data_IF_672643096983
#
_entry.id   IF_672643096983
#
_cell.length_a   1.000
_cell.length_b   1.000
_cell.length_c   1.000
_cell.angle_alpha   90.00
_cell.angle_beta   90.00
_cell.angle_gamma   90.00
#
_symmetry.space_group_name_H-M   'P 1'
#
loop_
_entity.id
_entity.type
_entity.pdbx_description
1 polymer ?
#
# COMPACT_ATOMS: atom_id res chain seq x y z
N UNK A 1 3.40 -63.84 13.88
CA UNK A 1 2.02 -62.75 13.47
C UNK A 1 2.60 -61.20 14.41
N UNK A 2 2.83 -61.64 15.44
CA UNK A 2 3.45 -59.89 16.18
C UNK A 2 4.22 -58.91 15.19
N UNK A 3 4.98 -59.86 14.99
CA UNK A 3 6.37 -58.54 13.67
C UNK A 3 5.63 -57.96 12.76
N UNK A 4 4.72 -58.54 12.16
CA UNK A 4 3.92 -58.31 10.94
C UNK A 4 3.16 -57.17 11.51
N UNK A 5 2.59 -57.27 12.51
CA UNK A 5 1.57 -56.22 12.75
C UNK A 5 2.41 -55.12 13.35
N UNK A 6 3.74 -54.64 13.54
CA UNK A 6 4.75 -53.54 14.15
C UNK A 6 5.01 -53.18 12.76
N UNK A 7 5.48 -53.43 11.37
CA UNK A 7 5.90 -52.92 10.34
C UNK A 7 4.81 -52.97 9.33
N UNK A 8 3.27 -52.73 9.55
CA UNK A 8 2.03 -52.27 9.18
C UNK A 8 1.98 -51.14 10.11
N UNK A 9 2.20 -51.29 11.31
CA UNK A 9 1.77 -49.89 11.96
C UNK A 9 3.02 -48.64 11.91
N UNK A 10 4.10 -49.01 11.41
CA UNK A 10 4.86 -48.37 10.89
C UNK A 10 5.59 -47.65 9.61
N UNK A 11 4.64 -48.36 8.66
CA UNK A 11 4.30 -47.68 6.94
C UNK A 11 3.19 -46.64 7.11
N UNK A 12 2.40 -46.74 8.06
CA UNK A 12 1.21 -45.90 7.90
C UNK A 12 1.79 -44.24 8.57
N UNK A 13 2.50 -44.46 9.21
CA UNK A 13 3.06 -43.24 9.78
C UNK A 13 3.72 -41.80 9.29
N UNK A 14 4.12 -42.20 7.96
CA UNK A 14 5.30 -40.60 7.67
C UNK A 14 3.35 -40.42 6.15
N UNK A 15 2.60 -41.26 6.16
CA UNK A 15 1.31 -40.71 5.33
C UNK A 15 0.21 -39.74 6.12
N UNK A 16 0.55 -39.57 7.53
CA UNK A 16 -0.10 -38.87 8.52
C UNK A 16 0.61 -37.30 8.67
N UNK A 17 1.55 -37.21 8.45
CA UNK A 17 2.64 -35.87 8.71
C UNK A 17 2.32 -35.59 7.28
N UNK A 18 2.67 -36.06 6.14
CA UNK A 18 2.62 -35.19 5.42
C UNK A 18 0.66 -34.64 5.19
N UNK A 19 -0.42 -35.29 4.78
CA UNK A 19 -1.43 -34.94 5.08
C UNK A 19 -2.23 -34.04 6.33
N UNK A 20 -1.48 -33.51 6.95
CA UNK A 20 -1.80 -32.74 7.92
C UNK A 20 -1.35 -31.21 7.55
N UNK A 21 0.32 -31.30 6.50
CA UNK A 21 0.92 -30.00 6.14
C UNK A 21 0.43 -29.41 5.37
N UNK A 22 -0.81 -30.28 4.28
CA UNK A 22 -1.37 -29.90 3.45
C UNK A 22 -3.14 -29.68 3.42
N UNK A 23 -3.82 -29.55 4.82
CA UNK A 23 -4.85 -28.95 5.11
C UNK A 23 -5.06 -28.05 6.05
N UNK A 24 -5.50 -26.72 5.33
CA UNK A 24 -5.69 -25.73 5.67
C UNK A 24 -7.11 -25.34 6.52
N UNK A 25 -6.72 -24.53 7.87
CA UNK A 25 -8.61 -24.29 8.46
C UNK A 25 -8.52 -22.76 8.26
N UNK A 26 -9.55 -22.69 6.96
CA UNK A 26 -9.82 -21.06 6.96
C UNK A 26 -10.98 -21.16 7.94
N UNK A 27 -11.31 -19.99 8.14
CA UNK A 27 -11.95 -19.10 8.81
C UNK A 27 -12.69 -18.37 7.99
N UNK A 28 -13.91 -17.91 8.08
CA UNK A 28 -14.69 -16.59 7.38
C UNK A 28 -16.33 -16.80 7.86
N UNK A 29 -16.84 -15.26 7.82
CA UNK A 29 -17.59 -15.04 8.96
C UNK A 29 -18.85 -15.74 7.56
N UNK A 30 -20.02 -16.38 8.49
CA UNK A 30 -21.14 -16.66 8.03
C UNK A 30 -21.93 -15.79 7.32
N UNK A 31 -22.06 -14.56 6.84
CA UNK A 31 -22.28 -13.91 5.78
C UNK A 31 -21.88 -14.14 4.50
N UNK A 32 -20.66 -14.42 4.72
CA UNK A 32 -19.58 -14.73 3.64
C UNK A 32 -20.03 -16.14 2.89
N UNK A 33 -19.69 -17.06 3.80
CA UNK A 33 -20.32 -18.35 3.80
C UNK A 33 -21.66 -18.50 3.00
N UNK A 34 -22.52 -18.15 3.55
CA UNK A 34 -23.85 -18.06 2.84
C UNK A 34 -24.09 -17.36 1.47
N UNK A 35 -22.95 -16.83 0.89
CA UNK A 35 -23.40 -16.40 -0.17
C UNK A 35 -22.66 -17.05 -1.21
N UNK A 36 -22.36 -18.62 -0.83
CA UNK A 36 -22.25 -19.93 -1.42
C UNK A 36 -20.62 -19.48 -2.51
N UNK A 37 -19.76 -18.60 -1.78
CA UNK A 37 -18.59 -18.43 -2.25
C UNK A 37 -17.47 -19.38 -2.25
N UNK A 38 -17.63 -20.34 -1.11
CA UNK A 38 -16.57 -21.10 -0.98
C UNK A 38 -16.89 -22.22 -1.46
N UNK A 39 -17.99 -22.72 -1.92
CA UNK A 39 -18.79 -23.99 -2.70
C UNK A 39 -18.30 -23.79 -4.35
N UNK A 40 -17.76 -22.44 -4.67
CA UNK A 40 -17.57 -22.52 -6.00
C UNK A 40 -16.18 -22.63 -6.08
N UNK A 41 -15.09 -21.41 -5.06
CA UNK A 41 -13.29 -21.25 -5.39
C UNK A 41 -12.44 -22.56 -4.86
N UNK A 42 -13.25 -23.36 -3.71
CA UNK A 42 -12.48 -24.30 -2.70
C UNK A 42 -12.28 -25.68 -3.99
N UNK A 43 -13.17 -26.18 -4.87
CA UNK A 43 -12.83 -27.29 -5.65
C UNK A 43 -12.61 -27.48 -6.59
N UNK A 44 -12.34 -25.68 -7.46
CA UNK A 44 -11.05 -25.40 -8.06
C UNK A 44 -10.00 -25.19 -7.51
N UNK A 45 -9.52 -24.72 -6.62
CA UNK A 45 -8.04 -24.68 -5.88
C UNK A 45 -7.91 -25.61 -5.66
N UNK A 46 -8.44 -26.41 -4.87
CA UNK A 46 -8.11 -28.04 -3.96
C UNK A 46 -7.94 -28.82 -5.62
N UNK A 47 -8.36 -28.79 -6.59
CA UNK A 47 -8.30 -29.36 -7.75
C UNK A 47 -6.56 -29.30 -8.23
N UNK A 48 -6.55 -27.77 -8.50
CA UNK A 48 -5.27 -27.42 -9.11
C UNK A 48 -3.88 -27.63 -8.04
N UNK A 49 -4.43 -27.62 -6.63
CA UNK A 49 -3.14 -27.11 -6.01
C UNK A 49 -2.55 -28.10 -5.13
N UNK A 50 -3.81 -29.18 -5.35
CA UNK A 50 -3.54 -30.35 -4.38
C UNK A 50 -3.61 -30.01 -2.67
N UNK A 51 -4.43 -28.99 -2.27
CA UNK A 51 -3.91 -28.43 -0.66
C UNK A 51 -5.77 -28.28 -0.96
N UNK A 52 -6.20 -29.32 0.79
CA UNK A 52 -7.21 -29.01 1.14
C UNK A 52 -7.95 -27.97 1.92
N UNK A 53 -8.68 -27.56 1.75
CA UNK A 53 -8.89 -26.42 2.90
C UNK A 53 -10.36 -26.91 3.84
N UNK A 54 -10.26 -26.51 4.58
CA UNK A 54 -11.66 -27.14 5.69
C UNK A 54 -12.20 -25.58 6.30
N UNK A 55 -13.36 -25.76 6.42
CA UNK A 55 -14.02 -24.14 7.07
C UNK A 55 -14.13 -24.68 8.18
N UNK A 56 -13.54 -23.11 9.13
CA UNK A 56 -13.93 -23.87 10.50
C UNK A 56 -14.71 -22.64 11.30
N UNK A 57 -15.60 -23.24 12.45
CA UNK A 57 -16.43 -21.99 12.52
C UNK A 57 -15.88 -21.16 13.59
N UNK A 58 -14.54 -21.57 14.45
CA UNK A 58 -14.04 -20.03 15.16
C UNK A 58 -12.48 -19.73 14.53
N UNK A 59 -12.52 -18.40 14.47
CA UNK A 59 -11.51 -17.72 14.13
C UNK A 59 -9.78 -18.36 14.79
N UNK A 60 -9.92 -18.92 15.82
CA UNK A 60 -8.88 -19.24 16.96
C UNK A 60 -8.42 -20.79 16.51
N UNK A 61 -9.00 -21.62 15.80
CA UNK A 61 -8.78 -23.37 14.91
C UNK A 61 -8.28 -22.71 13.78
N UNK A 62 -8.39 -21.61 13.28
CA UNK A 62 -7.63 -21.00 11.61
C UNK A 62 -6.55 -20.97 11.57
N UNK A 63 -6.12 -21.28 10.34
CA UNK A 63 -4.76 -21.44 9.74
C UNK A 63 -4.69 -19.34 9.14
N UNK A 64 -5.54 -19.49 8.73
CA UNK A 64 -6.28 -18.38 7.64
C UNK A 64 -7.36 -18.01 7.89
N UNK A 65 -7.60 -16.38 8.72
CA UNK A 65 -9.17 -15.70 8.27
C UNK A 65 -9.70 -14.83 7.53
N UNK A 66 -10.86 -15.33 7.00
CA UNK A 66 -11.36 -13.54 6.26
C UNK A 66 -12.18 -12.80 6.91
N UNK A 67 -12.06 -11.66 6.83
CA UNK A 67 -12.94 -10.49 7.54
C UNK A 67 -12.73 -9.16 7.15
N UNK A 68 -12.99 -8.33 8.09
CA UNK A 68 -12.96 -6.95 7.65
C UNK A 68 -11.12 -6.59 7.50
N UNK A 69 -10.31 -7.17 8.71
CA UNK A 69 -9.33 -6.84 9.28
C UNK A 69 -7.28 -7.56 8.13
N UNK A 70 -6.53 -7.56 8.25
CA UNK A 70 -5.89 -7.82 7.17
C UNK A 70 -5.17 -7.17 5.60
N UNK A 71 -5.33 -7.93 4.96
CA UNK A 71 -5.10 -7.86 3.35
C UNK A 71 -6.12 -8.13 2.53
N UNK A 72 -6.64 -6.62 1.77
CA UNK A 72 -7.82 -6.38 1.28
C UNK A 72 -7.50 -7.69 0.34
N UNK A 73 -8.82 -8.44 -0.49
CA UNK A 73 -8.94 -9.04 -1.56
C UNK A 73 -10.02 -8.46 -2.64
N UNK A 74 -10.83 -8.51 -2.01
CA UNK A 74 -12.43 -8.19 -2.60
C UNK A 74 -13.48 -7.65 -1.96
N UNK A 75 -13.85 -6.68 -3.28
CA UNK A 75 -15.28 -5.82 -2.24
C UNK A 75 -16.66 -6.96 -2.87
N UNK A 76 -17.32 -7.09 -1.57
CA UNK A 76 -18.36 -8.35 -1.68
C UNK A 76 -19.70 -7.32 -0.81
N UNK A 77 -20.95 -8.02 0.02
CA UNK A 77 -22.10 -7.39 -0.19
C UNK A 77 -21.43 -7.23 1.29
N UNK A 78 -22.02 -6.26 1.88
CA UNK A 78 -21.87 -4.99 3.10
C UNK A 78 -20.51 -4.45 3.19
N UNK A 79 -19.51 -5.22 2.69
CA UNK A 79 -17.91 -4.71 3.07
C UNK A 79 -16.84 -5.55 2.04
N UNK A 80 -15.45 -4.96 2.14
CA UNK A 80 -14.72 -5.40 1.72
C UNK A 80 -13.70 -6.51 2.55
N UNK A 81 -13.76 -7.43 1.85
CA UNK A 81 -13.44 -8.68 2.59
C UNK A 81 -11.34 -8.80 2.24
N UNK A 82 -10.80 -9.17 3.83
CA UNK A 82 -9.59 -9.17 4.07
C UNK A 82 -9.27 -10.35 4.23
N UNK A 83 -7.89 -10.59 4.05
CA UNK A 83 -7.40 -11.95 4.88
C UNK A 83 -6.20 -11.67 5.78
N UNK A 84 -6.71 -12.61 6.58
CA UNK A 84 -4.71 -12.36 7.86
C UNK A 84 -4.88 -14.17 7.67
N UNK A 85 -3.40 -14.06 7.64
CA UNK A 85 -2.58 -15.17 7.72
C UNK A 85 -2.02 -15.55 9.40
N UNK A 86 -2.58 -16.84 9.50
CA UNK A 86 -2.25 -17.16 10.87
C UNK A 86 -1.28 -17.62 11.37
N UNK A 87 -1.06 -18.63 10.01
CA UNK A 87 0.35 -19.97 10.49
C UNK A 87 0.71 -19.87 9.22
N UNK A 88 2.00 -18.99 8.76
CA UNK A 88 2.76 -18.22 7.61
C UNK A 88 3.32 -19.29 6.85
N UNK A 89 4.10 -20.55 8.31
CA UNK A 89 5.08 -21.07 8.01
C UNK A 89 4.43 -21.93 7.40
N UNK A 90 2.95 -22.84 7.19
CA UNK A 90 2.45 -23.72 6.25
C UNK A 90 2.16 -23.29 5.71
N UNK A 91 2.70 -24.45 4.37
CA UNK A 91 2.77 -24.37 2.85
C UNK A 91 1.39 -24.56 2.21
N UNK A 92 0.76 -24.96 2.40
CA UNK A 92 -0.90 -24.73 2.29
C UNK A 92 -1.59 -23.37 2.40
N UNK A 93 -0.80 -22.93 3.42
CA UNK A 93 -1.61 -21.12 3.72
C UNK A 93 -0.77 -20.68 2.27
N UNK A 94 0.33 -20.78 2.69
CA UNK A 94 0.73 -19.41 1.78
C UNK A 94 0.55 -19.86 0.59
N UNK A 95 0.18 -21.17 -0.07
CA UNK A 95 -0.17 -21.16 -1.46
C UNK A 95 -1.72 -20.46 -1.89
N UNK A 96 -2.47 -21.24 -0.03
CA UNK A 96 -3.96 -20.13 -0.78
C UNK A 96 -3.62 -19.00 -0.52
N UNK A 97 -3.23 -17.85 0.24
CA UNK A 97 -2.87 -16.39 -0.01
C UNK A 97 -2.41 -16.07 -1.03
N UNK A 98 -1.78 -16.85 -2.07
CA UNK A 98 -1.03 -16.45 -3.14
C UNK A 98 -1.59 -16.23 -4.35
N UNK A 99 -2.83 -17.80 -3.88
CA UNK A 99 -3.56 -17.76 -5.38
C UNK A 99 -4.80 -16.71 -4.74
N UNK A 100 -5.30 -16.54 -4.07
CA UNK A 100 -6.07 -15.72 -3.95
C UNK A 100 -5.94 -14.40 -3.62
N UNK A 101 -4.57 -13.96 -3.86
CA UNK A 101 -3.67 -12.39 -4.17
C UNK A 101 -3.77 -12.53 -5.62
N UNK A 102 -3.33 -13.38 -6.32
CA UNK A 102 -2.88 -13.76 -7.68
C UNK A 102 -4.20 -13.87 -8.76
N UNK A 103 -3.95 -13.51 -9.82
CA UNK A 103 -4.84 -13.26 -10.85
C UNK A 103 -5.80 -14.16 -11.05
N UNK A 104 -5.12 -15.48 -10.76
CA UNK A 104 -6.35 -16.34 -11.52
C UNK A 104 -7.21 -16.31 -10.40
N UNK A 105 -6.71 -16.55 -9.04
CA UNK A 105 -8.24 -16.67 -7.53
C UNK A 105 -8.83 -15.61 -7.70
N UNK A 106 -8.06 -13.81 -8.19
CA UNK A 106 -8.89 -13.00 -7.99
C UNK A 106 -9.84 -12.88 -9.07
N UNK A 107 -9.92 -13.20 -10.50
CA UNK A 107 -10.68 -13.78 -11.24
C UNK A 107 -11.60 -14.81 -11.37
N UNK A 108 -10.96 -15.46 -10.50
CA UNK A 108 -12.18 -16.60 -10.07
C UNK A 108 -13.16 -16.06 -9.10
N UNK A 109 -12.93 -15.26 -8.41
CA UNK A 109 -13.89 -14.46 -7.23
C UNK A 109 -14.75 -13.91 -8.01
N UNK A 110 -13.98 -12.93 -8.44
CA UNK A 110 -15.06 -11.75 -9.52
C UNK A 110 -15.90 -12.58 -10.02
N UNK A 111 -15.50 -13.56 -10.99
CA UNK A 111 -16.27 -14.63 -12.34
C UNK A 111 -17.73 -14.91 -11.76
N UNK A 112 -17.84 -15.22 -10.32
CA UNK A 112 -18.88 -15.27 -9.40
C UNK A 112 -20.06 -14.79 -9.15
N UNK A 113 -21.15 -15.48 -10.12
CA UNK A 113 -22.22 -14.38 -10.58
C UNK A 113 -23.48 -15.77 -10.18
N UNK A 114 -23.90 -16.16 -9.08
CA UNK A 114 -24.89 -17.07 -8.68
C UNK A 114 -26.47 -16.87 -9.11
N UNK A 115 -26.52 -15.18 -9.27
CA UNK A 115 -28.10 -14.91 -9.70
C UNK A 115 -27.37 -13.92 -10.77
N UNK A 116 -26.36 -14.24 -11.47
CA UNK A 116 -26.49 -13.91 -13.29
C UNK A 116 -25.37 -12.78 -13.00
N UNK A 117 -25.26 -11.79 -12.26
CA UNK A 117 -24.45 -10.54 -12.11
C UNK A 117 -23.50 -10.91 -11.13
N UNK A 118 -22.03 -10.30 -11.18
CA UNK A 118 -20.71 -10.87 -10.39
C UNK A 118 -21.39 -10.26 -8.92
N UNK A 119 -21.04 -11.13 -8.09
CA UNK A 119 -21.39 -10.57 -6.90
C UNK A 119 -20.42 -10.02 -6.27
N UNK A 120 -18.99 -10.38 -6.15
CA UNK A 120 -18.12 -9.15 -5.91
C UNK A 120 -17.18 -8.41 -6.29
N UNK A 121 -16.68 -7.70 -6.50
CA UNK A 121 -15.62 -6.78 -7.48
C UNK A 121 -14.34 -6.29 -6.82
N UNK A 122 -13.41 -5.92 -7.34
CA UNK A 122 -11.67 -5.25 -7.18
C UNK A 122 -11.85 -4.63 -5.92
N UNK A 123 -11.38 -4.97 -5.09
CA UNK A 123 -11.28 -4.03 -3.81
C UNK A 123 -10.77 -2.75 -4.28
N UNK A 124 -11.59 -1.92 -4.20
CA UNK A 124 -10.93 -0.58 -4.04
C UNK A 124 -9.57 -0.01 -3.42
N UNK A 125 -8.37 0.54 -3.46
CA UNK A 125 -7.34 0.64 -2.47
C UNK A 125 -7.91 1.27 -2.09
N UNK A 126 -7.93 1.35 -0.51
CA UNK A 126 -8.94 2.19 0.45
C UNK A 126 -8.13 3.73 0.18
N UNK A 127 -8.87 4.73 -0.17
CA UNK A 127 -9.21 6.29 -0.01
C UNK A 127 -8.08 6.43 0.40
N UNK A 128 -7.01 6.71 0.92
CA UNK A 128 -6.22 6.54 2.17
C UNK A 128 -6.73 8.14 2.87
N UNK A 129 -7.27 8.55 3.46
CA UNK A 129 -8.02 9.59 4.03
C UNK A 129 -6.75 10.06 4.68
N UNK A 130 -6.23 10.66 4.05
CA UNK A 130 -4.98 11.84 4.51
C UNK A 130 -5.83 12.30 5.79
N UNK A 131 -5.51 12.06 6.59
CA UNK A 131 -5.19 12.75 8.29
C UNK A 131 -4.84 13.86 7.71
N UNK A 132 -5.57 15.11 8.11
CA UNK A 132 -5.32 16.05 7.80
C UNK A 132 -4.21 16.28 8.84
N UNK A 133 -3.01 16.13 8.57
CA UNK A 133 -1.94 16.57 9.46
C UNK A 133 -2.49 18.05 9.92
N UNK A 134 -2.78 18.66 10.76
CA UNK A 134 -2.71 20.00 11.53
C UNK A 134 -1.55 20.53 11.19
N UNK A 135 -1.03 21.37 9.69
CA UNK A 135 0.22 22.10 9.62
C UNK A 135 0.02 23.31 10.55
N UNK A 136 0.67 23.27 11.37
CA UNK A 136 0.51 24.86 12.31
C UNK A 136 1.36 25.90 10.95
N UNK A 137 1.56 25.74 10.19
CA UNK A 137 2.48 26.63 9.73
C UNK A 137 1.27 27.81 8.80
N UNK A 138 1.94 28.72 8.87
CA UNK A 138 0.92 29.95 8.05
C UNK A 138 0.98 30.05 6.31
N UNK A 139 -0.25 29.62 5.73
CA UNK A 139 -0.01 29.30 4.63
C UNK A 139 0.28 30.44 3.52
N UNK A 140 -0.42 31.78 4.19
CA UNK A 140 -0.34 33.04 3.67
C UNK A 140 1.75 33.69 3.37
N UNK A 141 1.95 33.54 4.66
CA UNK A 141 3.50 33.27 5.11
C UNK A 141 3.98 32.19 3.89
N UNK A 142 3.91 31.17 3.65
CA UNK A 142 4.28 29.77 2.62
C UNK A 142 4.15 30.40 1.35
N UNK A 143 3.15 30.45 0.85
CA UNK A 143 3.13 31.32 -0.61
C UNK A 143 4.17 33.00 -0.73
N UNK A 144 4.22 33.61 0.31
CA UNK A 144 5.35 34.53 0.11
C UNK A 144 6.54 33.95 -0.05
N UNK A 145 7.13 33.21 0.32
CA UNK A 145 8.36 32.81 1.19
C UNK A 145 8.44 32.18 -0.40
N UNK A 146 7.89 31.03 -0.90
CA UNK A 146 7.85 30.23 -2.26
C UNK A 146 8.03 30.98 -3.17
N UNK A 147 7.53 32.05 -3.64
CA UNK A 147 7.41 33.27 -4.46
C UNK A 147 8.77 33.72 -4.54
N UNK A 148 8.83 34.36 -2.84
CA UNK A 148 10.74 34.72 -2.96
C UNK A 148 12.07 33.65 -3.29
N UNK A 149 11.66 32.72 -2.91
CA UNK A 149 12.66 31.66 -2.58
C UNK A 149 12.90 30.61 -3.44
N UNK A 150 11.99 30.41 -4.10
CA UNK A 150 11.41 28.90 -4.84
C UNK A 150 11.37 28.97 -6.41
N UNK A 151 10.84 30.21 -6.55
CA UNK A 151 10.64 30.67 -8.08
C UNK A 151 11.69 30.55 -9.65
N UNK A 152 12.56 30.59 -8.81
CA UNK A 152 14.21 30.29 -9.74
C UNK A 152 13.77 29.08 -10.43
N UNK A 153 13.82 28.21 -9.78
CA UNK A 153 13.93 27.09 -10.25
C UNK A 153 12.31 26.36 -10.47
N UNK A 154 11.47 26.41 -9.31
CA UNK A 154 9.94 25.67 -9.57
C UNK A 154 8.82 26.79 -10.05
N UNK A 155 7.91 26.49 -10.30
CA UNK A 155 6.43 27.17 -10.88
C UNK A 155 5.88 26.88 -9.45
N UNK A 156 5.83 28.14 -8.82
CA UNK A 156 5.05 27.81 -7.45
C UNK A 156 3.37 27.76 -7.34
N UNK A 157 3.13 28.72 -8.48
CA UNK A 157 1.45 29.12 -8.93
C UNK A 157 0.99 28.88 -9.84
N UNK A 158 -0.09 29.70 -9.98
CA UNK A 158 -0.74 29.50 -11.92
C UNK A 158 -0.27 31.38 -11.90
N UNK A 159 -0.57 32.01 -11.14
CA UNK A 159 0.20 33.74 -12.00
C UNK A 159 1.32 33.46 -12.30
N UNK A 160 2.60 32.40 -11.47
CA UNK A 160 3.73 32.79 -12.08
C UNK A 160 4.24 31.23 -13.07
N UNK A 161 3.56 31.02 -13.85
CA UNK A 161 3.87 29.39 -14.94
C UNK A 161 4.92 29.90 -15.49
N UNK A 162 5.41 31.38 -15.73
CA UNK A 162 6.64 31.56 -17.03
C UNK A 162 7.54 31.17 -16.19
N UNK A 163 7.96 31.48 -14.47
CA UNK A 163 8.51 31.04 -13.93
C UNK A 163 9.57 29.41 -13.74
N UNK A 164 10.50 29.40 -13.04
CA UNK A 164 10.75 27.89 -12.87
C UNK A 164 12.30 27.32 -14.23
N UNK A 165 12.23 26.47 -13.96
CA UNK A 165 13.37 25.85 -15.27
C UNK A 165 12.45 25.06 -15.37
N UNK A 166 12.35 24.47 -16.92
CA UNK A 166 11.30 23.36 -17.13
C UNK A 166 12.08 21.57 -16.76
N UNK A 167 13.36 21.62 -16.00
CA UNK A 167 14.27 20.40 -15.68
C UNK A 167 13.59 20.71 -14.55
N UNK A 168 12.83 20.86 -13.93
CA UNK A 168 12.51 20.35 -12.23
C UNK A 168 11.04 20.65 -12.32
N UNK A 169 10.11 20.19 -11.80
CA UNK A 169 8.12 19.88 -11.42
C UNK A 169 8.14 21.29 -11.18
N UNK A 170 6.73 21.54 -11.14
CA UNK A 170 6.51 22.34 -10.60
C UNK A 170 5.78 22.23 -9.09
N UNK A 171 5.49 23.03 -8.07
CA UNK A 171 4.93 22.90 -6.80
C UNK A 171 3.49 21.74 -6.92
N UNK A 172 2.69 22.15 -7.73
CA UNK A 172 1.61 21.42 -8.00
C UNK A 172 1.76 20.27 -8.25
N UNK A 173 2.58 19.90 -9.34
CA UNK A 173 2.83 18.38 -9.53
C UNK A 173 3.67 17.48 -8.36
N UNK A 174 4.68 18.26 -7.86
CA UNK A 174 5.53 17.75 -6.68
C UNK A 174 4.02 17.19 -5.25
N UNK A 175 3.26 18.35 -5.67
CA UNK A 175 1.66 17.64 -4.46
C UNK A 175 1.05 16.67 -4.95
N UNK A 176 1.10 16.31 -5.98
CA UNK A 176 0.35 15.06 -6.69
C UNK A 176 1.24 14.14 -6.28
N UNK A 177 2.75 13.97 -5.85
CA UNK A 177 3.12 12.56 -5.45
C UNK A 177 2.91 11.88 -4.29
N UNK A 178 3.13 10.62 -4.31
CA UNK A 178 2.40 10.10 -2.20
C UNK A 178 3.30 10.58 -1.76
N UNK A 179 4.80 10.94 -1.84
CA UNK A 179 5.29 11.23 -0.85
C UNK A 179 5.73 12.81 -0.81
N UNK A 180 4.70 13.68 -1.49
CA UNK A 180 4.84 15.24 -1.11
C UNK A 180 5.39 15.94 0.24
N UNK A 181 4.43 15.48 1.18
CA UNK A 181 4.96 15.66 2.29
C UNK A 181 6.06 16.06 2.96
N UNK A 182 6.95 14.82 2.91
CA UNK A 182 8.15 14.44 3.53
C UNK A 182 8.79 15.14 2.52
N UNK A 183 8.89 15.84 1.22
CA UNK A 183 9.50 16.50 0.52
C UNK A 183 9.41 17.63 0.58
N UNK A 184 9.02 18.18 1.25
CA UNK A 184 8.47 19.53 1.24
C UNK A 184 9.16 20.05 3.15
N UNK A 185 8.67 19.09 3.60
CA UNK A 185 9.34 19.25 5.04
C UNK A 185 10.79 18.78 4.74
N UNK A 186 11.45 18.16 4.42
CA UNK A 186 12.46 18.14 4.02
C UNK A 186 13.89 18.36 2.59
N UNK A 187 12.79 19.56 1.76
CA UNK A 187 13.89 19.76 0.92
C UNK A 187 15.22 20.13 0.80
N UNK A 188 15.47 20.87 1.76
CA UNK A 188 16.52 21.43 2.47
C UNK A 188 18.17 20.00 2.33
N UNK A 189 17.32 18.60 3.06
CA UNK A 189 18.47 17.56 2.61
C UNK A 189 18.53 16.79 1.34
N UNK A 190 17.33 17.41 0.77
CA UNK A 190 17.20 16.63 -0.29
C UNK A 190 17.72 17.25 -1.83
N UNK A 191 18.54 16.30 -2.71
CA UNK A 191 19.03 17.23 -3.73
C UNK A 191 18.30 17.61 -4.84
N UNK A 192 18.40 19.10 -4.88
CA UNK A 192 19.80 19.34 -5.34
C UNK A 192 20.09 20.59 -4.03
N UNK A 193 19.05 20.58 -3.40
CA UNK A 193 18.77 21.67 -2.75
C UNK A 193 19.96 21.95 -1.67
N UNK A 194 20.58 21.37 -1.03
CA UNK A 194 21.67 20.96 0.18
C UNK A 194 22.66 21.83 -0.47
N UNK A 195 23.31 21.89 -1.98
CA UNK A 195 24.00 22.62 -2.51
C UNK A 195 24.14 24.38 -1.98
N UNK A 196 22.48 24.84 -2.14
CA UNK A 196 22.38 26.38 -2.27
C UNK A 196 21.32 26.73 -1.00
N UNK A 197 21.00 25.73 0.27
CA UNK A 197 20.00 26.05 1.00
C UNK A 197 20.55 25.77 2.44
N UNK A 198 20.25 26.98 3.00
CA UNK A 198 20.58 26.72 4.47
C UNK A 198 19.22 26.94 5.17
N UNK A 199 18.72 26.10 6.28
CA UNK A 199 18.20 26.44 7.21
C UNK A 199 18.98 26.88 8.69
N UNK A 200 18.33 28.03 8.79
CA UNK A 200 18.73 28.81 9.93
C UNK A 200 18.86 28.24 11.76
N UNK A 201 20.01 27.68 12.06
CA UNK A 201 20.04 26.59 13.37
C UNK A 201 19.58 25.27 12.85
N UNK A 202 19.38 25.00 11.52
CA UNK A 202 19.28 24.00 11.86
C UNK A 202 20.27 23.08 10.74
N UNK A 203 20.18 23.62 9.79
CA UNK A 203 21.68 23.51 8.79
C UNK A 203 22.86 24.13 9.29
N UNK A 204 24.03 22.69 9.03
CA UNK A 204 25.75 23.90 9.18
C UNK A 204 25.69 24.28 7.77
N UNK A 205 27.38 25.39 8.02
CA UNK A 205 27.21 26.40 7.25
C UNK A 205 28.02 25.61 6.11
N UNK A 206 27.69 26.13 4.79
CA UNK A 206 28.36 25.19 3.49
C UNK A 206 29.76 25.21 3.73
N UNK A 207 30.28 24.11 3.20
CA UNK A 207 32.23 24.13 3.75
C UNK A 207 32.82 24.97 2.05
N UNK A 208 33.37 25.43 3.41
CA UNK A 208 34.53 26.61 2.47
C UNK A 208 35.01 25.99 1.41
N UNK A 209 35.28 24.81 1.55
CA UNK A 209 35.95 24.23 0.07
C UNK A 209 35.14 23.53 -1.33
N UNK A 210 33.50 23.63 -1.08
CA UNK A 210 32.45 23.40 -1.67
C UNK A 210 31.06 25.03 -1.47
N UNK A 211 31.59 26.12 -1.51
CA UNK A 211 30.60 27.10 -1.55
C UNK A 211 29.19 26.76 -2.40
N UNK A 212 28.56 27.28 -2.04
CA UNK A 212 27.12 27.29 -2.85
C UNK A 212 27.38 27.62 -4.14
N UNK A 213 27.07 26.78 -5.55
CA UNK A 213 27.19 27.21 -6.71
C UNK A 213 26.29 28.54 -7.38
N UNK A 214 24.96 29.21 -6.23
CA UNK A 214 24.16 30.34 -6.75
C UNK A 214 24.09 31.41 -5.79
N UNK A 215 23.73 32.40 -5.85
CA UNK A 215 22.99 33.08 -4.75
C UNK A 215 22.26 31.80 -3.55
N UNK A 216 22.66 32.18 -2.09
CA UNK A 216 21.86 30.70 -1.61
C UNK A 216 20.18 31.44 -1.58
N UNK A 217 19.75 29.97 -1.16
CA UNK A 217 18.77 29.79 0.08
C UNK A 217 18.69 30.53 1.40
N UNK A 218 18.30 31.09 1.97
CA UNK A 218 18.05 31.25 3.88
C UNK A 218 16.93 31.16 3.93
N UNK A 219 16.52 30.52 5.22
CA UNK A 219 15.33 30.29 5.52
C UNK A 219 15.50 30.22 6.84
N UNK A 220 13.88 30.03 7.75
CA UNK A 220 14.12 29.27 9.15
C UNK A 220 12.81 28.06 8.83
N UNK A 221 12.90 27.34 10.44
CA UNK A 221 12.60 26.50 10.60
C UNK A 221 10.71 26.71 10.20
N UNK A 222 10.69 27.86 10.81
CA UNK A 222 9.13 28.54 10.74
C UNK A 222 8.76 28.74 8.94
N UNK A 223 9.30 29.26 8.09
CA UNK A 223 9.30 29.35 6.96
C UNK A 223 9.30 27.74 6.15
N UNK A 224 9.59 27.04 6.37
CA UNK A 224 9.54 25.54 6.10
C UNK A 224 8.30 25.25 6.23
N UNK A 225 7.83 25.25 7.47
CA UNK A 225 6.52 25.03 8.04
C UNK A 225 5.54 25.24 6.91
N UNK A 226 5.43 27.03 6.74
CA UNK A 226 4.91 27.64 6.01
C UNK A 226 4.60 27.21 5.04
N UNK A 227 6.04 27.20 4.04
CA UNK A 227 5.64 26.65 2.86
C UNK A 227 4.81 25.51 2.81
N UNK A 228 5.47 24.25 3.54
CA UNK A 228 4.39 23.16 3.59
C UNK A 228 3.29 23.34 3.92
N UNK A 229 2.34 24.15 5.11
CA UNK A 229 1.09 24.05 5.39
C UNK A 229 0.57 25.57 3.80
N UNK A 230 1.39 25.62 3.21
CA UNK A 230 0.90 26.49 1.70
C UNK A 230 0.63 25.62 1.02
N UNK A 231 1.51 24.43 0.41
CA UNK A 231 1.63 23.38 -0.82
C UNK A 231 0.52 22.32 -0.12
N UNK A 232 0.46 22.35 0.93
CA UNK A 232 -1.03 21.44 1.49
C UNK A 232 -2.32 21.73 1.20
N UNK A 233 -2.76 23.12 1.01
CA UNK A 233 -3.63 23.67 0.32
C UNK A 233 -3.81 23.92 -0.88
N UNK A 234 -2.90 23.64 -1.50
CA UNK A 234 -3.11 23.83 -2.94
C UNK A 234 -4.01 22.79 -3.80
N UNK A 235 -4.18 23.03 -4.97
CA UNK A 235 -4.90 21.99 -5.90
C UNK A 235 -2.99 21.26 -6.41
N UNK A 236 -3.77 19.77 -6.68
CA UNK A 236 -2.54 18.83 -7.00
C UNK A 236 -2.60 19.04 -8.74
N UNK A 237 -1.56 18.72 -9.26
CA UNK A 237 -1.85 18.55 -10.60
C UNK A 237 -2.41 17.65 -11.29
N UNK A 238 -3.17 17.45 -12.17
CA UNK A 238 -3.83 15.90 -12.97
C UNK A 238 -2.78 15.54 -13.74
N UNK A 239 -1.65 14.41 -13.82
CA UNK A 239 -1.38 14.03 -14.40
C UNK A 239 -2.01 13.19 -15.37
N UNK A 240 -3.24 12.56 -15.26
CA UNK A 240 -3.70 11.84 -16.15
C UNK A 240 -3.67 10.50 -15.80
N UNK A 241 -4.04 9.36 -16.60
CA UNK A 241 -4.05 7.82 -15.72
C UNK A 241 -2.53 6.89 -16.03
N UNK A 242 -2.30 6.70 -14.73
CA UNK A 242 -0.75 5.74 -13.94
C UNK A 242 -0.61 5.15 -16.17
N UNK A 243 0.78 5.12 -16.26
CA UNK A 243 1.39 4.58 -17.50
C UNK A 243 1.53 2.98 -17.48
N UNK A 244 0.61 2.52 -18.28
CA UNK A 244 0.82 1.07 -18.04
C UNK A 244 1.81 0.93 -18.94
N UNK A 245 2.89 -0.19 -18.22
CA UNK A 245 4.07 -0.50 -18.61
C UNK A 245 3.22 -2.36 -19.43
N UNK A 246 3.92 -2.59 -20.38
CA UNK A 246 3.77 -3.70 -21.77
C UNK A 246 4.46 -4.76 -21.32
#
# INVERSE_FOLDING_TARGET
MRWLLVILALSLAPFKAAAEDRLVRLHAPEALIETGLFDYILPRFTLKHRVRVELVGTPDEADMTLGTDGQPLFDGPGQTWAMQVKSPDHDGTATLADWLTGDIGRNTVLAYAPEGDPLFSKAEPAKRETAAVELSGDPQLGLRVSQAKCTRCHVVEDSNRMSGIGSTPSFSVLRSLPDWEQRFAAFYVLNPHPSFTQIAEVTPPFDETRPSPIVPVHMTLDEVEAVLSYVAGMAAADLGAPLQHQ
#
